data_IF_034854116153
#
_entry.id   IF_034854116153
#
_cell.length_a   1.000
_cell.length_b   1.000
_cell.length_c   1.000
_cell.angle_alpha   90.00
_cell.angle_beta   90.00
_cell.angle_gamma   90.00
#
_symmetry.space_group_name_H-M   'P 1'
#
loop_
_entity.id
_entity.type
_entity.pdbx_description
1 polymer ?
#
# COMPACT_ATOMS: atom_id res chain seq x y z
N UNK A 1 -11.57 28.22 12.10
CA UNK A 1 -11.67 26.34 11.59
C UNK A 1 -10.70 26.02 11.71
N UNK A 2 -10.08 24.87 11.70
CA UNK A 2 -8.55 24.70 12.23
C UNK A 2 -8.61 22.56 11.71
N UNK A 3 -7.62 22.00 11.87
CA UNK A 3 -7.14 20.77 11.63
C UNK A 3 -6.84 19.68 12.68
N UNK A 4 -7.48 19.04 13.18
CA UNK A 4 -6.74 18.29 14.32
C UNK A 4 -6.24 16.88 13.70
N UNK A 5 -5.02 16.94 13.72
CA UNK A 5 -4.63 15.06 13.42
C UNK A 5 -4.32 13.96 14.56
N UNK A 6 -4.64 12.57 14.46
CA UNK A 6 -4.38 12.03 14.90
C UNK A 6 -4.12 11.05 14.76
N UNK A 7 -2.60 9.93 15.94
CA UNK A 7 -2.29 8.61 14.93
C UNK A 7 -1.50 7.94 16.02
N UNK A 8 -1.26 6.63 15.79
CA UNK A 8 -0.46 5.89 16.61
C UNK A 8 -1.55 5.00 17.73
N UNK A 9 -2.62 5.43 17.55
CA UNK A 9 -3.98 4.96 18.57
C UNK A 9 -3.95 3.54 18.76
N UNK A 10 -3.37 2.76 18.05
CA UNK A 10 -4.03 1.05 17.61
C UNK A 10 -2.62 0.10 17.99
N UNK A 11 -2.97 -1.08 18.46
CA UNK A 11 -2.10 -1.89 18.60
C UNK A 11 -2.41 -3.16 18.21
N UNK A 12 -1.58 -4.47 18.25
CA UNK A 12 -1.69 -5.15 17.31
C UNK A 12 -2.87 -6.27 17.81
N UNK A 13 -3.30 -5.84 19.64
CA UNK A 13 -4.16 -6.35 20.17
C UNK A 13 -5.81 -6.02 20.14
N UNK A 14 -5.46 -4.64 20.00
CA UNK A 14 -7.27 -4.44 19.73
C UNK A 14 -6.98 -2.51 19.61
N UNK A 15 -7.94 -1.76 19.55
CA UNK A 15 -7.67 -0.28 19.18
C UNK A 15 -8.05 -0.29 17.67
N UNK A 16 -8.25 1.05 17.37
CA UNK A 16 -8.11 1.59 15.87
C UNK A 16 -8.31 3.02 15.57
N UNK A 17 -7.27 3.81 15.20
CA UNK A 17 -6.79 4.93 14.87
C UNK A 17 -8.49 5.99 14.23
N UNK A 18 -8.97 5.00 13.27
CA UNK A 18 -10.17 5.92 12.81
C UNK A 18 -11.53 5.44 14.23
N UNK A 19 -11.68 4.43 14.73
CA UNK A 19 -12.18 4.44 15.43
C UNK A 19 -12.31 5.34 16.75
N UNK A 20 -10.81 5.87 17.35
CA UNK A 20 -10.98 6.54 18.52
C UNK A 20 -11.01 7.81 17.89
N UNK A 21 -10.71 8.46 16.67
CA UNK A 21 -11.70 9.57 16.11
C UNK A 21 -12.82 9.81 15.86
N UNK A 22 -12.73 8.70 15.51
CA UNK A 22 -15.08 8.87 15.21
C UNK A 22 -15.33 8.84 17.39
N UNK A 23 -14.86 8.44 18.08
CA UNK A 23 -15.09 8.69 19.37
C UNK A 23 -14.76 10.08 19.92
N UNK A 24 -13.78 10.51 19.64
CA UNK A 24 -13.27 12.03 20.14
C UNK A 24 -14.38 13.05 19.05
N UNK A 25 -15.14 12.81 17.97
CA UNK A 25 -16.12 13.36 16.82
C UNK A 25 -16.99 13.50 17.58
N UNK A 26 -17.67 12.26 18.54
CA UNK A 26 -18.83 12.21 19.21
C UNK A 26 -18.66 12.40 20.26
N UNK A 27 -17.84 13.12 20.81
CA UNK A 27 -17.57 13.48 22.10
C UNK A 27 -17.34 15.35 22.33
N UNK A 28 -17.17 15.84 21.44
CA UNK A 28 -16.83 16.99 20.88
C UNK A 28 -18.03 17.99 21.22
N UNK A 29 -17.70 19.09 21.76
CA UNK A 29 -19.21 20.00 22.12
C UNK A 29 -19.95 20.23 20.93
N UNK A 30 -21.13 20.93 21.39
CA UNK A 30 -22.03 20.94 20.10
C UNK A 30 -22.13 22.05 19.62
N UNK A 31 -21.61 22.98 20.06
CA UNK A 31 -20.99 24.23 19.35
C UNK A 31 -19.69 24.28 17.92
N UNK A 32 -18.68 22.58 17.97
CA UNK A 32 -18.04 22.68 16.80
C UNK A 32 -18.58 21.56 15.99
N UNK A 33 -18.63 22.72 14.44
CA UNK A 33 -18.80 21.91 13.37
C UNK A 33 -18.08 20.92 12.86
N UNK A 34 -18.05 19.74 12.21
CA UNK A 34 -17.35 18.80 11.31
C UNK A 34 -17.63 18.55 10.12
N UNK A 35 -15.99 19.18 9.56
CA UNK A 35 -15.90 19.61 8.31
C UNK A 35 -15.68 18.03 7.55
N UNK A 36 -14.32 18.24 6.71
CA UNK A 36 -14.06 16.71 5.88
C UNK A 36 -13.25 15.86 7.16
N UNK A 37 -13.66 14.58 7.09
CA UNK A 37 -12.39 13.86 7.41
C UNK A 37 -11.75 12.89 6.51
N UNK A 38 -10.23 12.83 7.21
CA UNK A 38 -9.18 11.97 6.36
C UNK A 38 -8.72 11.13 6.84
N UNK A 39 -8.23 10.19 5.85
CA UNK A 39 -7.92 9.23 6.14
C UNK A 39 -6.23 9.08 5.47
N UNK A 40 -4.99 8.70 5.88
CA UNK A 40 -3.86 9.10 5.07
C UNK A 40 -2.61 7.99 5.50
N UNK A 41 -2.58 7.64 4.58
CA UNK A 41 -1.78 6.28 4.62
C UNK A 41 -0.13 6.53 4.46
N UNK A 42 0.25 6.20 5.16
CA UNK A 42 1.94 7.18 5.61
C UNK A 42 3.14 5.75 5.09
N UNK A 43 4.55 5.91 4.76
CA UNK A 43 5.79 5.23 4.44
C UNK A 43 5.44 4.03 4.68
N UNK A 44 5.05 2.77 3.83
CA UNK A 44 4.95 1.52 4.26
C UNK A 44 6.25 0.68 4.79
N UNK A 45 7.55 1.42 4.78
CA UNK A 45 8.29 0.46 5.55
C UNK A 45 8.43 1.17 7.21
N UNK A 46 7.87 2.32 7.96
CA UNK A 46 8.33 2.72 8.72
C UNK A 46 8.22 1.83 9.85
N UNK A 47 9.47 1.96 11.20
CA UNK A 47 9.60 0.99 11.75
C UNK A 47 8.71 0.86 13.31
N UNK A 48 8.44 2.10 13.68
CA UNK A 48 6.92 2.22 14.41
C UNK A 48 5.93 2.20 13.91
N UNK A 49 5.18 0.78 13.16
CA UNK A 49 4.11 0.87 12.36
C UNK A 49 3.16 0.08 13.50
N UNK A 50 1.72 0.45 13.42
CA UNK A 50 0.61 -0.84 13.02
C UNK A 50 0.25 -1.22 11.87
N UNK A 51 -0.22 -2.29 11.57
CA UNK A 51 -0.18 -3.23 9.79
C UNK A 51 -1.33 -2.09 9.47
N UNK A 52 -0.83 -1.37 8.20
CA UNK A 52 -1.04 -0.39 7.68
C UNK A 52 -1.02 0.83 7.06
N UNK A 53 0.20 1.38 8.57
CA UNK A 53 0.35 2.93 8.77
C UNK A 53 -0.55 3.98 7.93
N UNK A 54 -1.43 4.24 8.76
CA UNK A 54 -2.53 5.11 8.72
C UNK A 54 -2.46 6.51 9.83
N UNK A 55 -2.32 7.45 9.81
CA UNK A 55 -3.05 8.74 10.38
C UNK A 55 -4.66 8.99 10.09
N UNK A 56 -4.87 9.79 10.62
CA UNK A 56 -6.21 10.49 10.53
C UNK A 56 -6.55 12.14 10.97
N UNK A 57 -7.46 12.35 10.23
CA UNK A 57 -7.28 13.87 10.60
C UNK A 57 -8.97 14.65 10.50
N UNK A 58 -9.23 15.50 11.03
CA UNK A 58 -10.79 16.19 10.87
C UNK A 58 -10.52 17.84 11.33
N UNK A 59 -11.19 18.04 9.80
CA UNK A 59 -11.59 19.59 10.11
C UNK A 59 -12.22 19.74 11.27
N UNK A 60 -12.02 21.24 12.49
CA UNK A 60 -13.02 21.55 13.11
C UNK A 60 -13.18 22.92 13.06
N UNK A 61 -14.66 23.60 13.16
CA UNK A 61 -15.10 24.90 12.83
C UNK A 61 -15.68 25.52 14.08
N UNK A 62 -14.78 26.12 15.00
CA UNK A 62 -15.05 26.29 16.10
C UNK A 62 -15.12 27.97 16.42
N UNK A 63 -16.23 28.84 16.82
CA UNK A 63 -15.89 30.46 17.49
C UNK A 63 -15.03 30.46 18.39
N UNK A 64 -14.70 29.56 19.67
CA UNK A 64 -13.91 29.82 20.87
C UNK A 64 -12.98 28.38 20.70
N UNK A 65 -11.85 28.75 19.98
CA UNK A 65 -10.81 28.17 20.15
C UNK A 65 -9.90 27.63 21.45
N UNK A 66 -10.24 28.33 22.14
CA UNK A 66 -9.61 27.99 24.18
C UNK A 66 -10.17 26.94 24.54
N UNK A 67 -11.70 27.02 24.55
CA UNK A 67 -12.53 26.20 24.57
C UNK A 67 -12.34 24.72 24.09
N UNK A 68 -12.26 24.92 22.77
CA UNK A 68 -12.04 24.07 21.90
C UNK A 68 -10.64 22.92 22.72
N UNK A 69 -9.31 23.26 22.77
CA UNK A 69 -8.31 23.60 23.20
C UNK A 69 -8.51 22.33 24.69
N UNK A 70 -9.06 23.57 25.66
CA UNK A 70 -9.26 23.04 27.17
C UNK A 70 -9.92 21.44 26.95
N UNK A 71 -10.91 21.47 25.82
CA UNK A 71 -11.70 20.32 25.34
C UNK A 71 -10.41 18.69 25.33
N UNK A 72 -10.16 19.37 24.29
CA UNK A 72 -9.06 18.20 23.87
C UNK A 72 -7.43 17.71 24.59
N UNK A 73 -7.46 18.66 25.38
CA UNK A 73 -6.23 18.46 26.40
C UNK A 73 -7.01 17.59 27.95
N UNK A 74 -8.54 17.77 28.03
CA UNK A 74 -9.31 16.97 28.69
C UNK A 74 -9.29 15.33 27.95
N UNK A 75 -9.41 15.26 27.02
CA UNK A 75 -10.56 14.25 26.22
C UNK A 75 -8.83 13.46 25.89
N UNK A 76 -7.47 14.13 25.77
CA UNK A 76 -6.35 13.62 25.58
C UNK A 76 -6.17 12.77 26.88
N UNK A 77 -6.39 13.32 28.01
CA UNK A 77 -6.10 12.80 29.37
C UNK A 77 -6.82 11.21 29.76
N UNK A 78 -7.80 11.58 29.73
CA UNK A 78 -8.67 10.96 29.70
C UNK A 78 -8.92 9.21 28.90
N UNK A 79 -8.88 9.73 27.96
CA UNK A 79 -9.03 8.63 26.53
C UNK A 79 -7.93 8.43 25.66
N UNK A 80 -7.56 9.31 25.65
CA UNK A 80 -5.85 8.61 24.46
C UNK A 80 -4.46 8.50 25.08
N UNK A 81 -4.27 9.28 26.08
CA UNK A 81 -3.01 9.17 26.51
C UNK A 81 -2.64 7.60 27.33
N UNK A 82 -3.89 7.17 27.76
CA UNK A 82 -4.27 6.05 28.55
C UNK A 82 -3.46 4.61 27.84
N UNK A 83 -4.17 4.93 26.15
CA UNK A 83 -3.72 3.85 25.02
C UNK A 83 -2.19 3.88 24.92
N UNK A 84 -1.12 4.84 25.45
CA UNK A 84 0.27 4.60 25.18
C UNK A 84 0.73 3.26 25.97
N UNK A 85 1.82 2.69 25.44
CA UNK A 85 2.44 1.74 26.10
C UNK A 85 1.73 0.25 26.01
N UNK A 86 0.65 0.16 25.20
CA UNK A 86 -0.31 -1.46 25.41
C UNK A 86 0.88 -2.25 23.98
N UNK A 87 0.88 -2.90 24.59
CA UNK A 87 1.53 -3.96 23.85
C UNK A 87 0.84 -4.73 23.74
N UNK A 88 0.73 -5.89 22.70
CA UNK A 88 0.01 -7.64 23.00
C UNK A 88 1.18 -8.16 22.15
N UNK A 89 1.68 -9.16 22.82
CA UNK A 89 2.41 -10.26 22.02
C UNK A 89 1.95 -10.85 21.26
N UNK A 90 2.78 -10.88 20.28
CA UNK A 90 1.81 -11.82 19.06
C UNK A 90 3.63 -13.19 18.74
N UNK A 91 2.80 -14.31 19.44
CA UNK A 91 3.63 -15.51 19.07
C UNK A 91 4.33 -15.89 17.12
N UNK A 92 3.37 -14.91 16.57
CA UNK A 92 3.04 -15.16 15.34
C UNK A 92 3.81 -14.60 14.44
N UNK A 93 4.52 -13.26 14.62
CA UNK A 93 5.16 -12.41 13.76
C UNK A 93 6.60 -12.47 13.98
N UNK A 94 7.38 -12.85 13.46
CA UNK A 94 9.09 -12.74 13.27
C UNK A 94 9.13 -10.97 13.20
N UNK A 95 8.49 -10.16 13.52
CA UNK A 95 8.52 -8.44 13.54
C UNK A 95 8.99 -8.16 15.23
N UNK A 96 9.81 -7.36 15.41
CA UNK A 96 9.82 -6.30 16.32
C UNK A 96 8.33 -5.02 16.23
N UNK A 97 7.75 -5.69 17.67
CA UNK A 97 6.84 -4.71 18.32
C UNK A 97 7.29 -3.41 18.71
N UNK A 98 6.68 -2.78 18.27
CA UNK A 98 6.43 -1.42 18.78
C UNK A 98 4.99 -0.86 19.61
N UNK A 99 5.70 -0.73 21.26
CA UNK A 99 3.87 -0.04 21.95
C UNK A 99 3.58 1.24 20.82
N UNK A 100 2.62 1.04 21.08
CA UNK A 100 1.71 2.70 20.58
C UNK A 100 1.98 3.73 21.43
N UNK A 101 2.19 4.91 20.61
CA UNK A 101 2.91 6.67 21.11
C UNK A 101 2.06 7.39 20.71
N UNK A 102 0.70 7.54 20.85
CA UNK A 102 -0.41 7.98 20.32
C UNK A 102 0.40 9.70 20.50
N UNK A 103 -0.29 10.63 19.19
CA UNK A 103 0.19 11.35 18.88
C UNK A 103 -1.20 12.17 18.84
N UNK A 104 -1.48 13.58 18.61
CA UNK A 104 -2.37 14.65 18.16
C UNK A 104 -2.15 15.65 18.32
N UNK A 105 -2.08 16.53 17.23
CA UNK A 105 -2.06 17.84 16.79
C UNK A 105 -3.26 18.76 16.50
N UNK A 106 -2.92 19.93 17.03
CA UNK A 106 -4.07 20.68 16.46
C UNK A 106 -3.26 21.90 15.42
N UNK A 107 -3.76 22.37 14.30
CA UNK A 107 -3.40 23.53 13.47
C UNK A 107 -4.64 23.93 13.12
N UNK A 108 -4.46 25.49 14.03
CA UNK A 108 -5.72 26.73 13.81
C UNK A 108 -5.91 27.44 12.26
N UNK A 109 -4.72 28.37 12.16
CA UNK A 109 -4.18 28.90 10.99
C UNK A 109 -3.35 28.74 9.56
N UNK A 110 -2.23 28.23 10.27
CA UNK A 110 -0.84 27.47 9.33
C UNK A 110 -1.15 26.11 9.24
N UNK A 111 -1.86 26.08 8.33
CA UNK A 111 -1.19 24.27 7.45
C UNK A 111 0.25 24.08 7.76
N UNK A 112 0.84 22.99 7.99
CA UNK A 112 1.81 22.46 7.66
C UNK A 112 2.01 22.29 5.66
N UNK A 113 3.26 22.18 5.39
CA UNK A 113 3.88 22.34 4.17
C UNK A 113 3.50 20.69 3.51
N UNK A 114 2.92 20.74 2.26
CA UNK A 114 2.69 19.50 2.01
C UNK A 114 3.31 18.68 1.92
N UNK A 115 5.11 19.50 1.23
CA UNK A 115 6.22 18.66 1.56
C UNK A 115 6.25 17.71 2.06
N UNK A 116 6.07 18.14 3.32
CA UNK A 116 5.49 17.04 4.78
C UNK A 116 5.12 15.75 4.76
N UNK A 117 3.55 15.86 4.38
CA UNK A 117 2.88 14.64 3.66
C UNK A 117 3.85 13.68 2.67
N UNK A 118 4.57 14.32 1.69
CA UNK A 118 5.18 13.69 0.45
C UNK A 118 6.63 13.36 1.23
N UNK A 119 7.34 13.89 1.98
CA UNK A 119 8.45 12.85 3.11
C UNK A 119 7.78 11.19 3.54
N UNK A 120 6.88 12.38 4.86
CA UNK A 120 6.33 11.09 5.49
C UNK A 120 5.69 10.01 4.50
N UNK A 121 4.77 9.81 3.60
CA UNK A 121 4.36 9.00 2.70
C UNK A 121 5.60 8.44 1.88
N UNK A 122 6.85 8.42 1.81
CA UNK A 122 8.03 7.92 0.91
C UNK A 122 9.13 7.47 1.57
N UNK A 123 9.23 7.96 2.75
CA UNK A 123 10.48 7.96 3.87
C UNK A 123 9.92 8.22 4.73
N UNK A 124 10.99 7.70 5.95
CA UNK A 124 11.07 8.00 7.40
C UNK A 124 11.32 9.14 7.58
N UNK A 125 10.90 9.67 8.82
CA UNK A 125 10.72 10.98 9.10
C UNK A 125 11.11 11.01 10.55
N UNK A 126 11.91 11.89 10.99
CA UNK A 126 12.40 12.06 12.39
C UNK A 126 11.14 12.91 13.24
N UNK A 127 11.18 12.96 14.66
CA UNK A 127 10.40 14.11 15.60
C UNK A 127 10.39 15.43 15.47
N UNK A 128 11.87 15.33 15.11
CA UNK A 128 12.66 16.74 15.11
C UNK A 128 12.27 17.47 13.83
N UNK A 129 11.52 17.03 12.68
CA UNK A 129 11.17 17.20 11.16
C UNK A 129 9.75 18.25 11.44
N UNK A 130 9.07 17.63 12.79
CA UNK A 130 7.86 17.69 12.00
C UNK A 130 7.25 19.45 12.61
N UNK A 131 7.08 19.98 11.65
CA UNK A 131 6.67 21.15 11.70
C UNK A 131 5.42 21.76 12.71
N UNK A 132 5.80 23.21 13.95
CA UNK A 132 5.02 23.02 14.80
C UNK A 132 3.60 23.59 14.69
N UNK A 133 2.75 22.89 15.76
CA UNK A 133 1.65 23.04 15.48
C UNK A 133 1.26 23.87 16.65
N UNK A 134 0.22 25.09 16.82
CA UNK A 134 -0.12 25.62 17.69
C UNK A 134 0.03 25.13 19.44
N UNK A 135 -0.89 23.43 18.80
CA UNK A 135 -0.64 22.60 20.15
C UNK A 135 -0.58 21.52 19.94
N UNK A 136 0.31 20.77 20.76
CA UNK A 136 0.99 18.91 20.45
C UNK A 136 0.86 18.03 21.76
N UNK A 137 0.33 17.00 21.71
CA UNK A 137 0.06 15.92 22.87
C UNK A 137 0.87 14.43 22.44
N UNK A 138 1.64 13.91 23.41
CA UNK A 138 1.78 12.55 22.74
C UNK A 138 3.42 12.65 22.30
N UNK A 139 3.81 11.39 21.59
CA UNK A 139 5.26 11.41 21.42
C UNK A 139 5.25 11.09 19.78
N UNK A 140 5.49 10.06 19.85
CA UNK A 140 5.89 9.30 17.75
C UNK A 140 4.70 10.18 16.73
N UNK A 141 3.30 9.36 17.41
CA UNK A 141 2.60 9.94 16.61
C UNK A 141 1.83 11.37 15.95
N UNK A 142 2.74 11.88 16.36
CA UNK A 142 2.71 13.58 16.09
C UNK A 142 2.77 13.59 14.43
N UNK A 143 4.18 12.78 14.25
CA UNK A 143 4.83 13.24 12.71
C UNK A 143 2.90 12.20 11.62
N UNK A 144 2.43 11.52 11.98
CA UNK A 144 1.61 10.93 11.38
C UNK A 144 0.73 11.52 11.26
N UNK A 145 -0.12 12.28 12.43
CA UNK A 145 -0.60 12.84 12.52
C UNK A 145 -0.88 14.47 11.87
N UNK A 146 0.56 15.00 12.14
CA UNK A 146 0.86 15.84 11.35
C UNK A 146 0.72 15.56 9.62
N UNK A 147 1.28 14.57 9.32
CA UNK A 147 1.36 14.32 8.34
C UNK A 147 0.02 14.14 7.06
N UNK A 148 -1.27 13.71 8.18
CA UNK A 148 -2.53 13.75 7.69
C UNK A 148 -3.51 14.86 7.72
N UNK A 149 -2.60 16.06 7.99
CA UNK A 149 -3.14 17.27 7.99
C UNK A 149 -2.39 17.89 6.63
N UNK A 150 -1.54 17.98 6.62
CA UNK A 150 -0.44 18.32 5.57
C UNK A 150 -1.05 17.70 4.13
N UNK A 151 -1.62 16.72 4.08
CA UNK A 151 -1.99 16.16 1.96
C UNK A 151 -2.72 17.04 1.83
N UNK A 152 -2.57 17.17 0.89
CA UNK A 152 -2.91 18.31 -0.34
C UNK A 152 -4.20 17.82 -1.16
N UNK A 153 -4.36 16.51 -1.07
CA UNK A 153 -5.74 15.87 -1.64
C UNK A 153 -5.22 15.78 -3.39
N UNK A 154 -4.14 15.72 -3.80
CA UNK A 154 -3.90 15.70 -4.92
C UNK A 154 -5.04 14.78 -5.66
N UNK A 155 -4.70 13.46 -5.06
CA UNK A 155 -5.43 12.28 -5.83
C UNK A 155 -6.53 12.00 -4.64
N UNK A 156 -7.66 11.29 -4.89
CA UNK A 156 -8.56 11.50 -3.69
C UNK A 156 -9.66 10.05 -4.27
N UNK A 157 -9.22 9.26 -2.95
CA UNK A 157 -10.47 7.98 -2.97
C UNK A 157 -11.11 8.50 -1.69
N UNK A 158 -12.40 7.59 -1.49
CA UNK A 158 -12.95 7.66 -0.18
C UNK A 158 -13.11 6.23 0.29
N UNK A 159 -12.94 6.04 1.48
CA UNK A 159 -13.53 4.78 2.08
C UNK A 159 -14.23 4.71 3.35
N UNK A 160 -15.31 4.30 3.39
CA UNK A 160 -16.23 4.00 4.43
C UNK A 160 -16.20 3.07 5.13
N UNK A 161 -15.63 3.32 5.84
CA UNK A 161 -15.54 2.24 7.44
C UNK A 161 -16.27 2.38 8.61
N UNK A 162 -17.30 1.20 8.50
CA UNK A 162 -17.96 0.65 9.67
C UNK A 162 -17.65 -0.20 10.62
N UNK A 163 -17.77 -0.05 11.85
CA UNK A 163 -17.19 -0.69 13.36
C UNK A 163 -18.19 -1.48 13.99
N UNK A 164 -17.61 -2.59 14.42
CA UNK A 164 -18.09 -3.73 15.20
C UNK A 164 -18.79 -3.22 16.38
N UNK A 165 -19.78 -3.60 17.27
CA UNK A 165 -20.04 -3.51 18.60
C UNK A 165 -19.03 -4.35 19.72
N UNK A 166 -18.82 -3.56 20.83
CA UNK A 166 -18.05 -3.77 21.81
C UNK A 166 -18.13 -6.05 21.78
N UNK A 167 -19.53 -6.56 21.64
CA UNK A 167 -20.11 -7.71 21.95
C UNK A 167 -19.16 -8.35 21.13
N UNK A 168 -19.30 -8.09 19.54
CA UNK A 168 -18.93 -8.67 18.57
C UNK A 168 -16.92 -8.63 18.37
N UNK A 169 -16.38 -7.62 19.49
CA UNK A 169 -14.67 -7.75 18.64
C UNK A 169 -14.37 -8.73 19.76
N UNK A 170 -12.82 -8.76 18.95
CA UNK A 170 -12.47 -10.19 19.65
C UNK A 170 -11.48 -10.88 18.85
N UNK A 171 -10.34 -11.99 19.03
CA UNK A 171 -10.13 -12.41 18.70
C UNK A 171 -10.57 -13.97 18.35
N UNK A 172 -11.36 -14.68 19.04
CA UNK A 172 -11.96 -15.32 18.46
C UNK A 172 -13.71 -15.59 17.25
N UNK A 173 -13.46 -13.55 17.45
CA UNK A 173 -15.24 -13.72 16.93
C UNK A 173 -15.04 -13.32 15.03
N UNK A 174 -15.80 -14.31 14.24
CA UNK A 174 -15.62 -13.54 12.88
C UNK A 174 -16.40 -12.45 12.83
N UNK A 175 -16.08 -11.89 11.32
CA UNK A 175 -16.61 -11.03 11.43
C UNK A 175 -17.86 -11.37 10.17
N UNK A 176 -19.32 -11.56 10.05
CA UNK A 176 -20.09 -11.23 9.26
C UNK A 176 -20.60 -10.56 8.59
N UNK A 177 -20.42 -10.28 7.01
CA UNK A 177 -21.20 -9.76 5.96
C UNK A 177 -21.83 -10.56 5.17
N UNK A 178 -22.67 -9.70 4.30
CA UNK A 178 -23.65 -10.07 3.73
C UNK A 178 -22.67 -10.11 1.84
N UNK A 179 -22.09 -11.38 1.63
CA UNK A 179 -21.44 -11.62 0.90
C UNK A 179 -22.10 -11.48 -0.80
N UNK A 180 -23.53 -11.13 -0.95
CA UNK A 180 -24.36 -11.62 -1.94
C UNK A 180 -24.31 -9.67 -2.09
N UNK A 181 -24.58 -9.08 -1.16
CA UNK A 181 -24.45 -7.53 -1.36
C UNK A 181 -23.20 -7.12 -1.73
N UNK A 182 -22.11 -7.82 -1.06
CA UNK A 182 -20.89 -7.81 -1.78
C UNK A 182 -20.38 -7.92 -2.84
N UNK A 183 -21.05 -8.66 -3.27
CA UNK A 183 -21.11 -9.20 -4.97
C UNK A 183 -21.84 -7.98 -5.80
N UNK A 184 -23.13 -7.40 -5.47
CA UNK A 184 -23.14 -6.48 -6.22
C UNK A 184 -22.84 -5.41 -5.93
N UNK A 185 -22.35 -5.04 -5.10
CA UNK A 185 -21.11 -3.49 -4.66
C UNK A 185 -20.06 -3.79 -5.77
N UNK A 186 -19.36 -4.75 -5.65
CA UNK A 186 -17.98 -5.06 -6.47
C UNK A 186 -18.22 -4.91 -7.68
N UNK A 187 -19.38 -5.12 -8.51
CA UNK A 187 -19.60 -4.26 -9.51
C UNK A 187 -19.99 -3.31 -10.01
N UNK A 188 -20.24 -2.13 -9.37
CA UNK A 188 -20.31 -0.56 -9.18
C UNK A 188 -19.10 -0.32 -9.66
N UNK A 189 -18.65 0.67 -10.67
CA UNK A 189 -18.13 1.27 -11.54
C UNK A 189 -17.21 2.34 -10.65
N UNK A 190 -17.22 2.91 -9.75
CA UNK A 190 -16.55 3.68 -8.22
C UNK A 190 -16.21 3.00 -7.72
N UNK A 191 -17.04 1.57 -6.79
CA UNK A 191 -16.07 1.07 -6.12
C UNK A 191 -14.75 0.10 -6.50
N UNK A 192 -13.66 0.03 -5.50
CA UNK A 192 -12.64 -0.51 -6.11
C UNK A 192 -11.80 -1.70 -4.72
N UNK A 193 -11.30 -2.51 -5.11
CA UNK A 193 -10.49 -3.21 -3.79
C UNK A 193 -11.13 -4.01 -3.12
N UNK A 194 -12.72 -4.33 -3.60
CA UNK A 194 -13.94 -4.78 -1.86
C UNK A 194 -13.37 -6.05 -2.20
N UNK A 195 -13.03 -6.77 -3.47
CA UNK A 195 -13.12 -8.42 -3.27
C UNK A 195 -11.89 -8.54 -4.79
N UNK A 196 -11.18 -9.95 -4.14
CA UNK A 196 -10.17 -10.43 -5.41
C UNK A 196 -11.23 -10.80 -6.32
N UNK A 197 -11.31 -10.60 -7.76
CA UNK A 197 -11.93 -11.50 -8.51
C UNK A 197 -11.45 -13.24 -8.80
N UNK A 198 -10.06 -13.52 -8.33
CA UNK A 198 -9.70 -14.30 -8.94
C UNK A 198 -9.93 -15.33 -7.66
N UNK A 199 -10.49 -15.50 -6.50
CA UNK A 199 -10.45 -15.83 -5.55
C UNK A 199 -11.37 -15.27 -4.78
N UNK A 200 -12.38 -14.98 -5.16
CA UNK A 200 -13.62 -14.34 -4.38
C UNK A 200 -13.62 -13.85 -3.44
N UNK A 201 -12.22 -13.88 -2.65
CA UNK A 201 -11.96 -13.55 -1.33
C UNK A 201 -12.35 -11.91 -0.65
N UNK A 202 -13.02 -12.00 0.42
CA UNK A 202 -13.18 -10.31 0.97
C UNK A 202 -12.07 -9.49 1.04
N UNK A 203 -11.97 -8.33 0.50
CA UNK A 203 -10.66 -7.16 0.78
C UNK A 203 -10.92 -6.03 1.44
N UNK A 204 -12.63 -6.10 2.50
CA UNK A 204 -12.94 -5.11 2.46
C UNK A 204 -12.92 -5.51 4.55
N UNK A 205 -12.72 -6.72 4.60
CA UNK A 205 -13.10 -6.79 6.05
C UNK A 205 -11.30 -7.38 6.54
N UNK A 206 -10.61 -6.71 7.55
CA UNK A 206 -9.75 -7.72 8.38
C UNK A 206 -9.87 -8.73 8.85
N UNK A 207 -8.67 -9.47 8.98
CA UNK A 207 -8.63 -10.62 10.01
C UNK A 207 -8.29 -10.80 11.46
N UNK A 208 -8.00 -9.38 11.62
CA UNK A 208 -7.78 -9.50 13.33
C UNK A 208 -8.49 -8.69 14.07
N UNK A 209 -8.29 -8.44 15.63
CA UNK A 209 -9.04 -8.25 16.39
C UNK A 209 -10.13 -6.86 16.52
N UNK A 210 -9.04 -6.04 15.75
CA UNK A 210 -9.61 -4.69 15.70
C UNK A 210 -11.26 -4.48 16.04
N UNK A 211 -11.36 -3.14 15.68
CA UNK A 211 -13.29 -2.86 15.88
C UNK A 211 -13.91 -3.04 14.55
N UNK A 212 -12.87 -2.86 13.48
CA UNK A 212 -13.18 -2.52 12.12
C UNK A 212 -14.01 -3.80 11.54
N UNK A 213 -15.22 -3.54 11.03
CA UNK A 213 -16.38 -4.24 11.09
C UNK A 213 -15.70 -4.55 8.87
N UNK A 214 -16.08 -3.26 8.72
CA UNK A 214 -15.40 -3.53 6.98
C UNK A 214 -14.67 -1.93 6.52
N UNK A 215 -14.30 -1.96 5.65
CA UNK A 215 -13.94 -0.84 4.67
C UNK A 215 -14.05 -0.55 3.40
N UNK A 216 -14.97 -0.14 2.92
CA UNK A 216 -15.46 0.02 1.62
C UNK A 216 -15.03 1.46 0.75
N UNK A 217 -14.59 0.95 -0.18
CA UNK A 217 -13.59 1.87 -0.70
C UNK A 217 -14.07 2.21 -2.52
N UNK A 218 -14.39 3.56 -3.00
CA UNK A 218 -15.06 3.86 -3.68
C UNK A 218 -14.20 5.48 -4.34
N UNK A 219 -14.36 6.00 -5.36
CA UNK A 219 -13.56 6.62 -6.23
C UNK A 219 -14.59 8.14 -6.10
N UNK A 220 -15.83 7.70 -5.57
CA UNK A 220 -16.61 8.92 -4.96
C UNK A 220 -16.96 8.59 -3.44
N UNK A 221 -17.79 9.86 -2.96
CA UNK A 221 -17.95 10.04 -1.89
C UNK A 221 -18.94 8.94 -1.51
N UNK A 222 -20.26 9.69 -2.28
CA UNK A 222 -21.83 9.20 -2.09
C UNK A 222 -21.65 7.70 -2.56
N UNK A 223 -21.12 7.16 -3.49
CA UNK A 223 -20.83 5.51 -3.13
C UNK A 223 -20.11 4.81 -2.43
N UNK A 224 -19.46 5.22 -1.72
CA UNK A 224 -18.43 4.62 -0.68
C UNK A 224 -19.76 4.90 0.61
N UNK A 225 -20.60 5.61 0.73
CA UNK A 225 -21.66 6.22 1.62
C UNK A 225 -22.40 4.81 1.43
N UNK A 226 -23.44 5.21 0.63
CA UNK A 226 -24.78 4.20 0.08
C UNK A 226 -23.88 2.97 -0.06
N UNK A 227 -22.89 2.58 -0.65
CA UNK A 227 -22.69 0.65 -0.36
C UNK A 227 -22.24 0.67 0.98
N UNK A 228 -22.16 1.28 1.85
CA UNK A 228 -21.86 0.90 3.35
C UNK A 228 -22.80 1.04 3.93
N UNK A 229 -24.03 1.66 3.51
CA UNK A 229 -25.52 1.90 4.27
C UNK A 229 -26.10 0.50 3.75
N UNK A 230 -26.13 0.08 2.22
CA UNK A 230 -26.56 -1.21 1.66
C UNK A 230 -25.91 -1.96 2.30
N UNK A 231 -24.69 -2.59 2.35
CA UNK A 231 -24.32 -3.34 3.24
C UNK A 231 -25.02 -4.03 4.52
N UNK A 232 -24.81 -2.20 5.62
CA UNK A 232 -25.46 -2.70 6.73
C UNK A 232 -26.95 -2.56 7.30
N UNK A 233 -27.30 -2.43 5.76
CA UNK A 233 -29.39 -2.99 6.42
C UNK A 233 -29.08 -4.37 5.95
N UNK A 234 -28.44 -5.38 5.51
CA UNK A 234 -28.52 -6.32 5.34
C UNK A 234 -28.77 -7.57 6.95
N UNK A 235 -29.55 -8.39 6.96
CA UNK A 235 -29.69 -9.16 8.09
C UNK A 235 -28.76 -9.88 8.11
N UNK A 236 -27.87 -10.28 6.99
CA UNK A 236 -26.90 -11.06 7.06
C UNK A 236 -25.70 -10.26 7.24
N UNK A 237 -25.43 -8.87 7.53
CA UNK A 237 -24.52 -8.09 8.15
C UNK A 237 -24.75 -8.17 9.87
N UNK A 238 -23.36 -8.46 10.32
CA UNK A 238 -23.82 -7.99 11.93
C UNK A 238 -24.12 -6.75 12.19
N UNK A 239 -24.98 -6.70 13.42
CA UNK A 239 -24.95 -5.00 13.67
C UNK A 239 -23.47 -4.40 14.06
N UNK A 240 -23.29 -2.94 13.49
CA UNK A 240 -22.24 -1.95 13.62
C UNK A 240 -22.54 -1.10 15.01
N UNK A 241 -21.75 -0.47 15.30
CA UNK A 241 -21.57 0.42 16.17
C UNK A 241 -21.58 1.77 15.45
N UNK A 242 -21.50 2.24 14.35
CA UNK A 242 -21.68 3.40 13.70
C UNK A 242 -20.65 2.78 12.36
N UNK A 243 -20.68 4.08 11.20
CA UNK A 243 -19.94 4.23 9.98
C UNK A 243 -19.40 5.73 9.96
N UNK A 244 -17.99 5.57 8.99
CA UNK A 244 -17.56 6.82 8.72
C UNK A 244 -17.11 6.84 7.15
N UNK A 245 -17.56 8.25 6.46
CA UNK A 245 -16.60 7.86 5.27
C UNK A 245 -15.43 8.94 5.35
N UNK A 246 -14.37 8.46 4.80
CA UNK A 246 -13.01 9.46 4.86
C UNK A 246 -12.39 9.28 3.84
N UNK A 247 -11.99 10.89 3.51
CA UNK A 247 -11.53 11.38 2.32
C UNK A 247 -10.11 10.68 2.52
N UNK A 248 -9.56 9.70 1.34
CA UNK A 248 -8.00 9.27 1.92
C UNK A 248 -6.89 9.12 0.61
N UNK A 249 -6.18 9.33 0.62
CA UNK A 249 -4.53 9.02 -0.04
C UNK A 249 -4.57 7.58 -1.05
N UNK A 250 -5.52 6.65 -1.19
CA UNK A 250 -5.49 5.15 -1.08
C UNK A 250 -5.30 5.41 -2.90
N UNK A 251 -4.97 4.73 -3.53
CA UNK A 251 -4.39 4.45 -4.89
C UNK A 251 -4.26 5.69 -5.51
N UNK A 252 -3.28 6.67 -4.21
CA UNK A 252 -3.18 7.95 -5.77
C UNK A 252 -1.17 7.14 -5.79
N UNK A 253 -0.41 6.20 -5.44
CA UNK A 253 0.74 6.43 -5.71
C UNK A 253 1.60 7.05 -5.47
N UNK A 254 1.33 8.06 -4.69
CA UNK A 254 1.89 9.14 -3.61
C UNK A 254 2.99 8.74 -3.00
N UNK A 255 3.57 7.05 -2.39
CA UNK A 255 4.71 6.95 -1.88
C UNK A 255 5.48 6.29 -3.27
N UNK A 256 5.19 6.31 -4.30
CA UNK A 256 5.64 5.82 -5.79
C UNK A 256 6.98 7.17 -6.19
N UNK A 257 8.38 6.84 -6.19
CA UNK A 257 8.82 8.02 -7.02
C UNK A 257 8.86 8.13 -8.31
N UNK A 258 9.51 8.53 -9.20
CA UNK A 258 9.70 8.67 -10.73
C UNK A 258 9.81 6.86 -11.10
N UNK A 259 9.24 6.61 -12.53
CA UNK A 259 9.92 5.10 -13.09
C UNK A 259 11.32 5.37 -13.51
N UNK A 260 12.02 3.86 -13.00
CA UNK A 260 13.25 3.69 -12.99
C UNK A 260 13.68 3.03 -14.70
N UNK A 261 14.79 2.84 -14.56
CA UNK A 261 15.72 2.39 -16.11
C UNK A 261 16.75 1.81 -15.85
N UNK A 262 16.42 0.33 -16.11
CA UNK A 262 17.99 -0.71 -15.69
C UNK A 262 18.04 -1.35 -17.28
N UNK A 263 19.17 -2.37 -17.24
CA UNK A 263 19.11 -3.49 -18.14
C UNK A 263 19.54 -4.56 -17.17
N UNK A 264 18.90 -5.79 -17.43
CA UNK A 264 19.07 -6.90 -16.73
C UNK A 264 20.37 -7.27 -16.82
N UNK A 265 21.21 -7.96 -15.97
CA UNK A 265 22.35 -8.57 -15.84
C UNK A 265 22.41 -9.76 -15.71
N UNK A 266 21.15 -10.36 -14.41
CA UNK A 266 20.84 -11.59 -14.17
C UNK A 266 19.49 -11.96 -13.86
N UNK A 267 18.95 -12.82 -13.41
CA UNK A 267 17.72 -13.12 -12.72
C UNK A 267 18.43 -14.42 -12.32
N UNK A 268 17.87 -14.67 -10.74
CA UNK A 268 18.26 -15.66 -9.85
C UNK A 268 16.38 -16.35 -9.36
N UNK A 269 15.81 -17.45 -9.75
CA UNK A 269 14.61 -17.42 -8.53
C UNK A 269 15.06 -18.28 -7.50
N UNK A 270 14.30 -17.40 -6.44
CA UNK A 270 14.51 -18.27 -5.15
C UNK A 270 13.16 -19.30 -4.28
N UNK A 271 13.17 -19.83 -3.45
CA UNK A 271 12.38 -20.75 -2.75
C UNK A 271 10.95 -20.03 -3.15
N UNK A 272 9.67 -20.47 -3.09
CA UNK A 272 8.49 -20.54 -3.57
C UNK A 272 7.79 -19.34 -4.81
N UNK A 273 9.33 -18.89 -5.91
CA UNK A 273 9.34 -18.45 -7.02
C UNK A 273 9.54 -17.04 -6.78
N UNK A 274 9.81 -16.53 -6.08
CA UNK A 274 10.40 -14.88 -5.76
C UNK A 274 11.25 -14.65 -6.78
N UNK A 275 11.48 -13.41 -7.46
CA UNK A 275 12.87 -13.45 -8.01
C UNK A 275 13.62 -12.22 -7.62
N UNK A 276 14.97 -12.43 -7.18
CA UNK A 276 15.94 -11.27 -7.88
C UNK A 276 16.34 -10.80 -8.95
N UNK A 277 16.33 -9.55 -9.24
CA UNK A 277 16.80 -9.14 -10.86
C UNK A 277 17.83 -8.62 -10.24
N UNK A 278 19.00 -9.14 -10.48
CA UNK A 278 20.16 -7.79 -10.41
C UNK A 278 20.31 -7.00 -12.22
N UNK A 279 20.42 -5.64 -11.79
CA UNK A 279 20.64 -5.15 -12.51
C UNK A 279 21.92 -4.23 -12.72
N UNK A 280 22.26 -3.37 -13.81
CA UNK A 280 23.73 -2.55 -13.75
C UNK A 280 23.87 -2.03 -12.52
N UNK A 281 22.41 -1.08 -12.32
CA UNK A 281 22.77 0.07 -10.98
C UNK A 281 22.25 -0.48 -10.06
N UNK A 282 20.90 -1.16 -10.51
CA UNK A 282 19.96 -1.45 -9.08
C UNK A 282 19.52 -2.90 -9.03
N UNK A 283 19.31 -3.71 -7.99
CA UNK A 283 18.69 -4.97 -7.28
C UNK A 283 17.26 -4.21 -7.14
N UNK A 284 16.82 -5.55 -7.86
CA UNK A 284 14.86 -6.13 -7.50
C UNK A 284 14.47 -7.08 -6.88
N UNK A 285 12.95 -6.90 -6.39
CA UNK A 285 12.65 -7.83 -6.13
C UNK A 285 11.55 -7.99 -6.31
N UNK A 286 11.24 -9.12 -6.89
CA UNK A 286 9.44 -9.38 -7.08
C UNK A 286 9.23 -11.09 -6.31
N UNK A 287 8.52 -10.43 -5.25
CA UNK A 287 7.84 -11.17 -4.39
C UNK A 287 7.25 -11.99 -5.06
N UNK A 288 6.98 -13.76 -4.42
CA UNK A 288 5.87 -14.81 -4.79
C UNK A 288 4.84 -14.42 -5.37
N UNK A 289 3.88 -13.61 -4.72
CA UNK A 289 2.57 -12.90 -4.13
C UNK A 289 2.60 -11.93 -5.71
N UNK A 290 3.73 -11.57 -6.25
CA UNK A 290 3.23 -10.33 -7.21
C UNK A 290 2.53 -10.53 -8.37
N UNK A 291 2.37 -11.75 -8.32
CA UNK A 291 1.67 -12.34 -9.75
C UNK A 291 2.13 -12.11 -11.12
N UNK A 292 1.57 -11.22 -11.83
CA UNK A 292 2.54 -10.87 -13.44
C UNK A 292 3.84 -10.25 -12.90
N UNK A 293 4.06 -9.64 -12.10
CA UNK A 293 5.25 -8.98 -11.97
C UNK A 293 6.56 -10.02 -12.09
N UNK A 294 6.20 -11.26 -10.89
CA UNK A 294 6.95 -12.48 -10.98
C UNK A 294 6.87 -13.37 -12.38
N UNK A 295 5.94 -13.38 -12.89
CA UNK A 295 6.10 -13.85 -14.05
C UNK A 295 6.71 -13.26 -15.35
N UNK A 296 6.65 -12.40 -15.21
CA UNK A 296 7.78 -11.23 -16.08
C UNK A 296 9.00 -11.08 -15.67
N UNK A 297 9.08 -11.05 -14.13
CA UNK A 297 10.66 -11.43 -14.01
C UNK A 297 11.49 -12.88 -14.14
N UNK A 298 10.31 -13.89 -14.00
CA UNK A 298 10.83 -15.26 -14.65
C UNK A 298 11.26 -15.10 -15.82
N UNK A 299 10.49 -14.64 -16.91
CA UNK A 299 10.84 -14.14 -18.16
C UNK A 299 11.99 -13.52 -18.20
N UNK A 300 12.85 -12.84 -17.55
CA UNK A 300 13.87 -11.84 -18.14
C UNK A 300 14.99 -12.55 -18.43
N UNK A 301 15.78 -12.27 -18.59
CA UNK A 301 17.07 -12.45 -19.34
C UNK A 301 18.23 -12.08 -19.41
N UNK A 302 19.45 -11.53 -19.12
CA UNK A 302 20.83 -11.12 -19.67
C UNK A 302 20.38 -9.89 -20.95
N UNK A 303 20.94 -8.64 -20.15
CA UNK A 303 20.99 -7.38 -21.57
C UNK A 303 19.15 -6.91 -21.96
N UNK A 304 18.08 -7.68 -21.45
CA UNK A 304 17.28 -7.41 -21.09
C UNK A 304 16.70 -5.61 -20.68
N UNK A 305 16.58 -4.83 -21.90
CA UNK A 305 16.15 -3.34 -20.69
C UNK A 305 14.33 -3.36 -20.55
N UNK A 306 14.22 -2.94 -18.97
CA UNK A 306 12.96 -2.94 -18.09
C UNK A 306 12.85 -1.84 -17.60
N UNK A 307 11.89 -1.30 -17.32
CA UNK A 307 11.77 0.13 -16.52
C UNK A 307 10.42 -0.57 -15.34
N UNK A 308 10.97 -0.04 -13.95
CA UNK A 308 10.20 -0.34 -12.95
C UNK A 308 10.19 0.68 -12.27
N UNK A 309 9.04 0.47 -10.90
CA UNK A 309 8.69 1.79 -10.06
C UNK A 309 8.33 0.23 -8.73
N UNK A 310 9.07 0.83 -7.22
CA UNK A 310 8.65 0.58 -6.20
C UNK A 310 9.06 1.09 -5.23
N UNK A 311 9.03 0.20 -3.80
CA UNK A 311 9.84 1.01 -2.88
C UNK A 311 11.01 0.81 -2.19
N UNK A 312 12.22 1.21 -2.17
CA UNK A 312 13.68 0.95 -1.45
C UNK A 312 13.98 0.39 -0.24
N UNK A 313 14.37 -0.42 0.18
CA UNK A 313 14.47 -0.66 1.34
C UNK A 313 15.10 -0.22 2.49
N UNK A 314 15.68 -0.85 3.37
CA UNK A 314 16.71 0.13 4.17
C UNK A 314 18.21 -0.76 3.68
N UNK A 315 17.99 -2.09 2.72
CA UNK A 315 19.37 -2.49 1.79
C UNK A 315 19.72 -2.44 0.76
N UNK A 316 18.42 -1.12 0.21
CA UNK A 316 18.88 -0.64 -1.02
C UNK A 316 18.24 -1.58 -2.57
N UNK A 317 17.38 -2.42 -1.76
CA UNK A 317 16.47 -3.59 -3.17
C UNK A 317 15.33 -2.78 -2.91
N UNK A 318 14.90 -2.55 -4.22
CA UNK A 318 13.35 -2.28 -4.93
C UNK A 318 12.78 -3.29 -4.72
N UNK A 319 11.68 -3.30 -3.85
CA UNK A 319 10.91 -3.74 -3.74
C UNK A 319 9.41 -3.92 -4.87
N UNK A 320 9.72 -4.51 -5.92
CA UNK A 320 8.57 -4.32 -7.35
C UNK A 320 7.22 -4.35 -7.22
N UNK A 321 6.43 -3.28 -7.28
CA UNK A 321 4.72 -2.62 -7.14
C UNK A 321 4.49 -2.60 -8.83
N UNK A 322 5.31 -2.41 -9.95
CA UNK A 322 5.36 -2.65 -11.34
C UNK A 322 6.51 -2.38 -12.12
N UNK A 323 6.54 -3.30 -13.07
CA UNK A 323 7.19 -3.88 -14.15
C UNK A 323 7.08 -3.75 -15.50
N UNK A 324 7.28 -3.37 -16.01
CA UNK A 324 7.31 -3.06 -17.72
C UNK A 324 8.87 -3.58 -18.18
N UNK A 325 8.87 -4.36 -19.58
CA UNK A 325 9.87 -5.12 -20.68
C UNK A 325 9.84 -3.50 -21.73
N UNK A 326 11.02 -2.83 -21.75
CA UNK A 326 10.98 -1.72 -22.73
C UNK A 326 11.75 -2.62 -24.33
N UNK A 327 12.70 -3.06 -23.75
CA UNK A 327 12.94 -3.80 -24.68
C UNK A 327 14.32 -5.41 -24.56
N UNK A 328 13.10 -6.38 -25.17
CA UNK A 328 14.22 -7.93 -25.24
C UNK A 328 14.73 -7.73 -25.98
N UNK A 329 15.88 -8.57 -25.13
CA UNK A 329 17.17 -9.19 -25.41
C UNK A 329 16.60 -10.68 -26.27
N UNK A 330 17.72 -10.91 -27.69
CA UNK A 330 17.10 -11.89 -28.55
C UNK A 330 18.19 -13.34 -28.11
N UNK A 331 17.47 -14.53 -28.18
CA UNK A 331 18.22 -16.22 -28.11
C UNK A 331 19.20 -15.80 -28.99
N UNK A 332 20.40 -16.22 -28.59
CA UNK A 332 21.93 -16.36 -30.22
C UNK A 332 22.14 -17.80 -29.51
N UNK A 333 21.68 -18.76 -30.78
CA UNK A 333 22.30 -19.92 -30.79
C UNK A 333 23.01 -20.00 -31.49
N UNK A 334 23.79 -21.39 -32.01
CA UNK A 334 24.95 -21.53 -32.99
C UNK A 334 23.84 -22.52 -34.41
N UNK A 335 23.88 -22.26 -35.37
CA UNK A 335 23.63 -22.59 -36.54
C UNK A 335 24.03 -24.32 -36.64
N UNK A 336 22.66 -25.08 -37.36
CA UNK A 336 22.83 -26.50 -37.38
C UNK A 336 23.38 -26.30 -38.41
N UNK A 337 24.41 -27.82 -38.69
CA UNK A 337 24.98 -28.07 -39.52
C UNK A 337 23.99 -28.92 -41.19
N UNK A 338 23.84 -28.17 -41.97
CA UNK A 338 22.44 -28.45 -43.32
C UNK A 338 22.65 -29.87 -43.37
N UNK A 339 23.89 -30.62 -43.56
CA UNK A 339 24.44 -31.87 -43.77
C UNK A 339 23.90 -33.01 -42.89
N UNK A 340 23.73 -32.73 -41.60
CA UNK A 340 23.63 -33.97 -40.66
C UNK A 340 22.97 -33.23 -38.88
N UNK A 341 22.46 -31.79 -39.08
CA UNK A 341 21.62 -31.27 -38.24
C UNK A 341 22.09 -31.18 -36.74
N UNK A 342 23.68 -31.61 -36.38
CA UNK A 342 24.50 -31.03 -34.88
C UNK A 342 24.30 -29.49 -35.24
N UNK A 343 24.45 -29.13 -34.11
CA UNK A 343 24.82 -27.31 -33.70
C UNK A 343 26.35 -27.59 -33.79
N UNK A 344 26.61 -26.61 -34.41
CA UNK A 344 28.10 -26.24 -35.07
C UNK A 344 29.18 -25.05 -33.63
N UNK A 345 29.92 -25.84 -33.82
CA UNK A 345 30.90 -24.89 -32.39
C UNK A 345 31.90 -23.65 -32.93
N UNK A 346 32.72 -23.17 -32.29
CA UNK A 346 33.33 -21.61 -32.19
C UNK A 346 34.77 -22.35 -32.98
N UNK A 347 35.25 -21.83 -33.71
CA UNK A 347 36.85 -21.87 -34.09
C UNK A 347 37.73 -21.28 -33.33
N UNK A 348 37.01 -20.02 -32.96
CA UNK A 348 38.28 -19.22 -32.59
C UNK A 348 37.69 -17.77 -32.56
N UNK A 349 38.29 -17.20 -31.96
CA UNK A 349 37.84 -15.40 -31.87
C UNK A 349 38.22 -15.10 -33.47
N UNK A 350 36.74 -13.97 -33.88
CA UNK A 350 36.50 -13.80 -35.25
C UNK A 350 36.88 -14.88 -36.76
N UNK A 351 36.59 -16.42 -35.97
CA UNK A 351 36.67 -17.13 -37.17
C UNK A 351 35.09 -17.74 -37.27
N UNK A 352 35.09 -18.57 -38.40
CA UNK A 352 33.36 -19.24 -38.94
C UNK A 352 33.33 -19.85 -37.86
N UNK A 353 32.26 -20.63 -37.73
CA UNK A 353 31.41 -22.29 -36.95
C UNK A 353 31.82 -23.40 -37.56
N UNK A 354 31.81 -24.19 -37.27
CA UNK A 354 32.43 -25.72 -37.62
C UNK A 354 31.26 -26.87 -37.31
N UNK A 355 31.14 -27.50 -38.35
CA UNK A 355 30.13 -29.14 -37.44
C UNK A 355 31.26 -29.54 -37.15
N UNK A 356 30.89 -29.82 -36.23
CA UNK A 356 31.78 -31.25 -35.60
C UNK A 356 32.70 -32.40 -36.20
N UNK A 357 30.71 -33.18 -36.89
CA UNK A 357 30.72 -34.26 -37.49
C UNK A 357 31.58 -34.27 -39.19
N UNK A 358 30.66 -33.52 -39.69
CA UNK A 358 30.91 -33.24 -41.09
C UNK A 358 32.23 -32.14 -41.63
N UNK A 359 32.22 -31.91 -40.66
CA UNK A 359 33.77 -30.63 -40.65
C UNK A 359 33.35 -29.30 -41.84
N UNK A 360 32.19 -29.28 -41.88
CA UNK A 360 31.69 -28.19 -43.06
C UNK A 360 31.61 -26.83 -42.25
N UNK A 361 32.11 -25.70 -42.55
CA UNK A 361 31.92 -23.96 -42.13
C UNK A 361 30.94 -23.13 -42.44
N UNK A 362 30.55 -22.69 -41.80
CA UNK A 362 29.75 -21.56 -41.97
C UNK A 362 29.62 -20.41 -41.27
N UNK A 363 30.06 -18.92 -42.07
CA UNK A 363 30.17 -18.00 -41.53
C UNK A 363 29.08 -16.98 -40.90
N UNK A 364 27.90 -17.42 -40.72
CA UNK A 364 26.79 -17.48 -39.83
C UNK A 364 26.78 -17.82 -38.50
N UNK A 365 27.52 -16.94 -37.66
CA UNK A 365 28.17 -17.48 -36.35
C UNK A 365 26.89 -18.06 -35.24
N UNK A 366 25.68 -17.28 -35.50
CA UNK A 366 24.32 -17.63 -34.85
C UNK A 366 23.14 -17.03 -35.63
N UNK A 367 22.81 -17.78 -34.99
CA UNK A 367 20.96 -17.53 -35.12
C UNK A 367 20.71 -16.82 -34.28
N UNK A 368 19.92 -15.80 -34.59
CA UNK A 368 19.10 -15.03 -33.23
C UNK A 368 17.68 -14.72 -33.16
N UNK A 369 17.20 -15.49 -32.07
CA UNK A 369 15.74 -16.06 -32.57
C UNK A 369 15.04 -14.79 -30.98
N UNK A 370 13.98 -13.60 -31.73
CA UNK A 370 13.43 -12.97 -31.08
C UNK A 370 12.53 -13.63 -30.11
N UNK A 371 12.44 -13.26 -28.79
CA UNK A 371 11.63 -13.58 -27.80
C UNK A 371 10.10 -12.90 -27.52
N UNK A 372 9.56 -13.36 -27.13
CA UNK A 372 8.14 -12.85 -27.09
C UNK A 372 8.19 -12.88 -25.56
N UNK A 373 7.74 -11.63 -24.92
CA UNK A 373 7.59 -11.73 -23.18
C UNK A 373 5.71 -12.12 -23.12
N UNK A 374 5.45 -12.48 -21.96
CA UNK A 374 3.82 -12.59 -21.38
C UNK A 374 3.42 -11.38 -21.78
N UNK A 375 4.02 -9.78 -21.74
CA UNK A 375 3.36 -8.82 -21.75
C UNK A 375 4.31 -7.72 -21.98
N UNK A 376 3.92 -6.64 -23.02
CA UNK A 376 4.39 -5.73 -23.45
C UNK A 376 4.81 -4.47 -22.70
N UNK A 377 3.05 -4.35 -21.69
CA UNK A 377 3.12 -2.86 -21.31
C UNK A 377 3.07 -3.28 -19.88
N UNK A 378 2.82 -2.69 -18.94
CA UNK A 378 3.04 -2.45 -17.15
C UNK A 378 2.41 -3.79 -16.77
N UNK A 379 3.22 -4.69 -15.84
CA UNK A 379 2.33 -5.19 -15.10
C UNK A 379 2.69 -4.73 -13.55
N UNK A 380 1.44 -5.36 -12.82
CA UNK A 380 1.32 -4.87 -11.03
C UNK A 380 0.91 -5.90 -10.70
N UNK A 381 1.12 -5.88 -9.13
CA UNK A 381 0.59 -7.01 -8.26
C UNK A 381 -0.79 -7.53 -8.35
N UNK A 382 -1.49 -8.96 -8.00
CA UNK A 382 -2.90 -9.05 -8.07
C UNK A 382 -3.74 -7.91 -6.99
N UNK A 383 -4.63 -7.52 -6.88
CA UNK A 383 -5.25 -7.12 -5.99
C UNK A 383 -4.82 -7.13 -4.57
N UNK A 384 -5.51 -8.25 -3.91
CA UNK A 384 -4.79 -9.04 -2.64
C UNK A 384 -3.53 -8.73 -2.77
N UNK A 385 -3.09 -8.34 -3.37
CA UNK A 385 -1.38 -8.15 -2.93
C UNK A 385 -0.59 -7.01 -2.92
N UNK A 386 -1.65 -6.05 -3.39
CA UNK A 386 -1.36 -4.55 -3.85
C UNK A 386 -1.02 -3.52 -2.40
N UNK A 387 -0.06 -2.80 -2.63
CA UNK A 387 -0.52 -1.63 -0.83
C UNK A 387 -1.89 -1.08 -0.81
N UNK A 388 -2.10 -0.41 0.14
CA UNK A 388 -3.38 0.78 -0.07
C UNK A 388 -2.84 1.78 -0.68
N UNK A 389 -1.64 2.54 -1.28
CA UNK A 389 -1.36 3.34 -1.81
C UNK A 389 -1.64 3.29 -3.18
N UNK A 390 -1.24 2.02 -3.77
CA UNK A 390 -0.61 1.32 -5.33
C UNK A 390 -2.56 1.91 -6.22
N UNK A 391 -2.49 2.57 -6.85
CA UNK A 391 -2.99 3.26 -7.91
C UNK A 391 -2.67 1.75 -9.12
N UNK A 392 -4.81 1.45 -9.04
CA UNK A 392 -4.50 0.47 -10.04
C UNK A 392 -4.08 0.56 -11.73
N UNK A 393 -3.28 0.01 -12.30
CA UNK A 393 -3.09 0.41 -13.22
C UNK A 393 -4.48 1.10 -14.76
N UNK A 394 -4.98 0.22 -14.37
CA UNK A 394 -6.73 0.59 -15.32
C UNK A 394 -7.69 1.68 -15.09
N UNK A 395 -7.01 2.41 -14.18
CA UNK A 395 -7.61 3.83 -14.08
C UNK A 395 -6.58 4.92 -14.33
N UNK A 396 -5.21 4.28 -15.49
CA UNK A 396 -4.85 5.47 -16.42
C UNK A 396 -5.11 6.04 -17.66
#
# INVERSE_FOLDING_TARGET
MGWLGLDDTDHLGGGCTTKTLDELIKGLPSEVKIGEVRLVRLWPFARQRTRGNAAVAVELNCENEEYLVEHLDLWWKEKISPLAGELSSSENYDRLQFPADPGMVWFSSRLPDSSFYYNAVREEVNLEDVPVAEKNWGGQGIIGATAAVAWDKSEVTYEAIAWRTEKNTGLEKSRLIDLERLAEIDELEYTFMSRDPRTGNTMIAPRGPCPVLFGLRARKFEVAYDSACHLLESSSTERNSGMRVFTTNQASDDHLGDDLYDSVIETEILSRGAVVINCEENKLLAFSESGDIKLLAQWLIKSDKIRFNGLKNEDGVYHLERLKIDKSSVLKERPHCIKCNVRMKSMGQNQPVRCPKCRTRSEQKWIETPRVPPTLDWVQAPLDSRRHLTRPLEWN
#
